data_IF_167236744976
#
_entry.id   IF_167236744976
#
_cell.length_a   1.000
_cell.length_b   1.000
_cell.length_c   1.000
_cell.angle_alpha   90.00
_cell.angle_beta   90.00
_cell.angle_gamma   90.00
#
_symmetry.space_group_name_H-M   'P 1'
#
loop_
_entity.id
_entity.type
_entity.pdbx_description
1 polymer ?
#
# COMPACT_ATOMS: atom_id res chain seq x y z
N UNK A 1 -7.58 -5.53 8.40
CA UNK A 1 -7.24 -6.51 6.87
C UNK A 1 -5.88 -5.50 6.00
N UNK A 2 -4.88 -6.24 6.47
CA UNK A 2 -3.45 -5.76 5.80
C UNK A 2 -2.32 -6.77 5.68
N UNK A 3 -1.92 -6.86 4.76
CA UNK A 3 -0.36 -7.85 4.88
C UNK A 3 -0.42 -8.67 3.46
N UNK A 4 0.65 -9.63 3.75
CA UNK A 4 1.41 -10.56 2.26
C UNK A 4 2.07 -9.87 1.34
N UNK A 5 1.29 -8.75 0.80
CA UNK A 5 1.56 -7.48 -0.31
C UNK A 5 0.48 -6.38 -0.05
N UNK A 6 0.97 -5.13 -0.65
CA UNK A 6 0.38 -3.83 -0.16
C UNK A 6 0.76 -2.74 -1.76
N UNK A 7 -0.02 -2.21 -1.89
CA UNK A 7 0.18 -1.24 -2.65
C UNK A 7 -0.22 0.13 -2.00
N UNK A 8 1.42 0.97 -1.92
CA UNK A 8 1.41 2.59 -1.72
C UNK A 8 1.57 2.99 -2.96
N UNK A 9 1.78 4.64 -2.31
CA UNK A 9 1.91 6.00 -3.20
C UNK A 9 3.42 6.34 -2.15
N UNK A 10 4.11 7.19 -3.14
CA UNK A 10 4.76 8.75 -2.41
C UNK A 10 3.95 9.05 -2.07
N UNK A 11 4.05 9.81 -0.53
CA UNK A 11 3.15 10.53 -0.48
C UNK A 11 3.63 11.56 0.91
N UNK A 12 3.01 12.63 1.55
CA UNK A 12 3.77 13.73 1.90
C UNK A 12 2.11 13.82 3.46
N UNK A 13 2.08 14.21 4.57
CA UNK A 13 1.65 14.58 5.60
C UNK A 13 1.92 16.18 5.73
N UNK A 14 0.62 16.65 5.34
CA UNK A 14 0.35 17.89 5.35
C UNK A 14 -1.20 17.94 6.56
N UNK A 15 -0.93 18.75 7.06
CA UNK A 15 -1.69 18.99 8.38
C UNK A 15 -2.59 17.84 9.11
N UNK A 16 -1.61 16.66 9.09
CA UNK A 16 -1.64 15.35 9.91
C UNK A 16 -2.90 14.29 8.93
N UNK A 17 -2.97 14.58 7.52
CA UNK A 17 -3.73 13.95 6.31
C UNK A 17 -2.43 13.30 5.57
N UNK A 18 -2.48 12.73 4.55
CA UNK A 18 -1.77 12.13 3.61
C UNK A 18 -2.14 12.61 2.08
N UNK A 19 -1.50 13.07 1.54
CA UNK A 19 -1.27 13.28 0.17
C UNK A 19 -0.20 12.90 -0.17
N UNK A 20 -0.71 12.76 -1.91
CA UNK A 20 0.16 12.22 -2.97
C UNK A 20 1.24 12.85 -3.14
N UNK A 21 2.22 12.70 -3.24
CA UNK A 21 3.73 14.02 -4.16
C UNK A 21 2.87 14.00 -5.07
N UNK A 22 3.68 15.03 -5.79
CA UNK A 22 4.17 15.47 -7.36
C UNK A 22 4.60 14.42 -8.17
N UNK A 23 5.49 13.52 -7.55
CA UNK A 23 6.10 12.41 -8.02
C UNK A 23 5.54 11.18 -7.87
N UNK A 24 4.64 10.93 -7.08
CA UNK A 24 4.07 9.90 -7.14
C UNK A 24 3.00 9.18 -8.08
N UNK A 25 3.09 9.30 -9.40
CA UNK A 25 2.47 9.32 -10.37
C UNK A 25 0.59 8.73 -10.01
N UNK A 26 0.47 9.60 -9.03
CA UNK A 26 -0.70 8.81 -8.84
C UNK A 26 -2.00 9.93 -9.71
N UNK A 27 -3.25 9.06 -9.91
CA UNK A 27 -4.25 10.01 -10.55
C UNK A 27 -4.83 11.04 -10.24
N UNK A 28 -5.47 12.01 -11.50
CA UNK A 28 -5.71 13.35 -10.69
C UNK A 28 -7.15 12.69 -10.05
N UNK A 29 -7.82 13.62 -8.53
CA UNK A 29 -8.27 13.82 -7.61
C UNK A 29 -8.31 12.64 -7.03
N UNK A 30 -7.41 11.89 -6.79
CA UNK A 30 -6.72 10.62 -5.58
C UNK A 30 -7.12 11.23 -4.18
N UNK A 31 -7.69 10.29 -3.95
CA UNK A 31 -7.58 10.35 -2.00
C UNK A 31 -7.53 9.70 -1.70
N UNK A 32 -6.82 9.68 -0.55
CA UNK A 32 -6.08 8.67 0.38
C UNK A 32 -7.48 8.64 2.10
N UNK A 33 -7.83 7.21 1.73
CA UNK A 33 -8.60 6.98 2.62
C UNK A 33 -7.93 6.24 3.99
N UNK A 34 -7.45 5.45 3.93
CA UNK A 34 -6.08 5.06 4.78
C UNK A 34 -4.55 4.51 4.34
N UNK A 35 -4.01 4.48 6.11
CA UNK A 35 -2.52 3.96 5.69
C UNK A 35 -1.81 3.39 6.46
N UNK A 36 -1.71 1.96 5.74
CA UNK A 36 -0.75 1.02 6.65
C UNK A 36 0.50 1.27 6.68
N UNK A 37 1.36 1.01 7.48
CA UNK A 37 3.00 1.20 7.33
C UNK A 37 3.32 -0.50 7.11
N UNK A 38 4.01 -0.54 6.00
CA UNK A 38 4.95 -1.50 5.52
C UNK A 38 6.49 -1.51 5.91
N UNK A 39 6.97 -3.23 5.51
CA UNK A 39 8.15 -3.09 5.40
C UNK A 39 8.68 -4.00 4.31
N UNK A 40 10.32 -3.63 3.74
CA UNK A 40 10.51 -4.65 2.80
C UNK A 40 11.41 -5.15 4.02
N UNK A 41 12.46 -4.82 4.28
CA UNK A 41 13.69 -5.73 5.36
C UNK A 41 13.03 -5.44 6.55
N UNK A 42 13.73 -6.14 7.51
CA UNK A 42 13.63 -6.42 8.94
C UNK A 42 14.62 -5.41 9.48
N UNK A 43 14.64 -4.28 9.92
CA UNK A 43 15.60 -3.64 10.48
C UNK A 43 15.53 -3.82 11.83
N UNK A 44 16.52 -4.89 12.44
CA UNK A 44 17.10 -5.11 13.33
C UNK A 44 18.31 -5.58 13.51
N UNK A 45 19.38 -5.10 14.60
CA UNK A 45 20.30 -5.40 14.94
C UNK A 45 20.60 -6.72 15.90
N UNK A 46 19.37 -6.70 16.51
CA UNK A 46 19.37 -8.11 17.44
C UNK A 46 18.53 -8.82 16.74
N UNK A 47 18.50 -9.20 15.73
CA UNK A 47 17.64 -10.55 15.03
C UNK A 47 19.18 -11.11 14.35
N UNK A 48 19.45 -12.23 14.46
CA UNK A 48 20.53 -12.93 13.76
C UNK A 48 19.26 -13.00 12.11
N UNK A 49 20.24 -13.07 11.02
CA UNK A 49 19.92 -12.51 9.71
C UNK A 49 19.08 -14.08 9.59
N UNK A 50 19.43 -15.21 9.57
CA UNK A 50 18.96 -16.50 9.74
C UNK A 50 17.35 -16.87 10.33
N UNK A 51 17.58 -15.82 11.72
CA UNK A 51 16.12 -15.73 12.18
C UNK A 51 15.08 -15.02 11.73
N UNK A 52 15.49 -14.17 10.64
CA UNK A 52 14.39 -12.74 9.72
C UNK A 52 13.53 -13.66 8.86
N UNK A 53 12.35 -12.76 8.80
CA UNK A 53 11.22 -13.38 8.06
C UNK A 53 11.66 -12.16 6.88
N UNK A 54 11.97 -10.98 6.70
CA UNK A 54 11.98 -9.96 5.75
C UNK A 54 13.95 -9.56 5.81
N UNK A 55 14.12 -10.93 4.97
CA UNK A 55 15.53 -10.38 4.54
C UNK A 55 15.96 -9.31 3.78
N UNK A 56 17.26 -8.86 2.77
CA UNK A 56 17.16 -7.81 2.63
C UNK A 56 16.90 -8.23 0.86
N UNK A 57 16.25 -9.44 0.17
CA UNK A 57 16.35 -9.73 -0.89
C UNK A 57 15.38 -8.87 -1.95
N UNK A 58 14.02 -8.83 -0.90
CA UNK A 58 13.13 -8.10 -1.90
C UNK A 58 13.11 -6.73 -1.50
N UNK A 59 13.85 -5.76 -0.91
CA UNK A 59 14.19 -4.62 -0.99
C UNK A 59 15.18 -4.15 -1.90
N UNK A 60 16.58 -5.65 -1.97
CA UNK A 60 17.62 -5.33 -2.85
C UNK A 60 16.88 -5.64 -4.77
N UNK A 61 15.89 -6.43 -4.79
CA UNK A 61 15.07 -6.50 -6.02
C UNK A 61 14.20 -5.46 -6.27
N UNK A 62 13.65 -4.75 -5.47
CA UNK A 62 12.92 -3.35 -5.52
C UNK A 62 14.19 -2.14 -5.97
N UNK A 63 14.99 -1.85 -4.96
CA UNK A 63 16.38 -1.16 -5.58
C UNK A 63 16.74 -1.00 -6.95
N UNK A 64 16.91 -2.61 -7.66
CA UNK A 64 17.58 -2.57 -8.62
C UNK A 64 16.22 -2.35 -9.68
N UNK A 65 15.12 -2.85 -9.41
CA UNK A 65 14.43 -2.50 -10.57
C UNK A 65 14.01 -0.90 -10.40
N UNK A 66 13.58 -0.07 -9.31
CA UNK A 66 13.28 1.28 -9.47
C UNK A 66 14.47 2.04 -9.65
N UNK A 67 15.76 1.78 -9.41
CA UNK A 67 16.92 2.80 -9.36
C UNK A 67 18.08 2.09 -10.35
N UNK A 68 17.63 0.97 -10.82
CA UNK A 68 19.05 0.45 -11.74
C UNK A 68 20.16 -0.49 -10.86
N UNK A 69 20.23 -0.48 -9.48
CA UNK A 69 21.29 -0.99 -8.85
C UNK A 69 20.93 -1.56 -7.46
N UNK A 70 20.95 -2.35 -6.88
CA UNK A 70 20.85 -2.98 -5.22
C UNK A 70 21.93 -2.73 -4.55
N UNK A 71 22.26 -1.12 -4.93
CA UNK A 71 23.08 -0.64 -3.65
C UNK A 71 22.29 -0.43 -2.65
N UNK A 72 23.32 -0.17 -1.32
CA UNK A 72 22.77 -0.25 -0.01
C UNK A 72 22.11 1.37 0.08
N UNK A 73 22.63 2.23 -0.51
CA UNK A 73 21.90 3.76 -0.74
C UNK A 73 20.88 3.68 -1.50
N UNK A 74 20.09 2.82 -2.49
CA UNK A 74 18.97 2.53 -2.85
C UNK A 74 18.12 1.44 -2.27
N UNK A 75 18.30 0.56 -1.43
CA UNK A 75 18.02 -0.03 -0.52
C UNK A 75 17.30 0.81 0.54
N UNK A 76 18.33 1.62 1.25
CA UNK A 76 17.78 2.73 2.21
C UNK A 76 16.41 3.41 1.79
N UNK A 77 16.08 3.89 0.48
CA UNK A 77 15.19 4.35 0.13
C UNK A 77 13.75 3.50 -0.26
N UNK A 78 14.16 1.94 -0.62
CA UNK A 78 12.39 1.46 -0.68
C UNK A 78 12.23 -0.18 0.86
N UNK A 79 13.69 -0.36 1.67
CA UNK A 79 13.32 -1.03 3.20
C UNK A 79 11.77 -0.52 3.78
N UNK A 80 11.63 0.81 3.52
CA UNK A 80 10.31 1.30 4.66
C UNK A 80 9.11 1.59 3.11
N UNK A 81 8.12 1.10 3.70
CA UNK A 81 7.04 1.63 2.17
C UNK A 81 5.88 1.29 3.58
N UNK A 82 4.55 1.77 2.26
CA UNK A 82 3.69 1.62 2.64
C UNK A 82 2.46 1.18 2.10
N UNK A 83 0.96 0.84 2.47
CA UNK A 83 -0.21 0.91 1.68
C UNK A 83 -1.28 1.41 1.90
N UNK A 84 -2.15 1.56 1.10
CA UNK A 84 -3.35 2.87 1.03
C UNK A 84 -4.67 2.19 0.42
N UNK A 85 -5.52 2.79 1.33
CA UNK A 85 -6.78 2.22 0.61
C UNK A 85 -6.91 3.88 -0.43
N UNK A 86 -7.14 4.01 -1.46
CA UNK A 86 -7.54 5.10 -2.22
C UNK A 86 -8.81 4.75 -3.29
N UNK A 87 -9.11 6.36 -3.64
CA UNK A 87 -10.32 6.21 -4.55
C UNK A 87 -10.18 7.48 -5.85
N UNK A 88 -10.58 6.89 -6.36
CA UNK A 88 -10.16 8.14 -7.73
C UNK A 88 -11.39 7.93 -8.95
N UNK A 89 -11.38 9.41 -9.59
CA UNK A 89 -12.43 9.51 -10.56
C UNK A 89 -11.32 8.63 -11.53
N UNK A 90 -11.86 7.57 -12.78
CA UNK A 90 -11.18 7.62 -13.56
C UNK A 90 -12.43 7.47 -14.94
N UNK A 91 -12.49 8.52 -16.05
CA UNK A 91 -13.15 8.62 -17.63
C UNK A 91 -14.79 8.88 -16.72
N UNK A 92 -15.44 8.11 -17.17
CA UNK A 92 -17.42 8.01 -16.50
C UNK A 92 -17.17 7.37 -14.98
N UNK A 93 -15.99 6.41 -14.74
CA UNK A 93 -16.66 5.81 -13.92
C UNK A 93 -15.34 6.52 -12.45
N UNK A 94 -15.20 5.43 -11.31
CA UNK A 94 -14.54 5.59 -10.33
C UNK A 94 -13.78 4.56 -10.06
N UNK A 95 -12.49 4.38 -9.39
CA UNK A 95 -11.68 3.33 -8.79
C UNK A 95 -11.53 3.10 -7.77
N UNK A 96 -11.86 1.93 -7.05
CA UNK A 96 -11.70 2.19 -5.73
C UNK A 96 -10.49 0.92 -5.38
N UNK A 97 -9.13 1.33 -4.75
CA UNK A 97 -8.04 0.08 -4.28
C UNK A 97 -8.19 0.40 -3.04
N UNK A 98 -8.03 -1.51 -2.66
CA UNK A 98 -7.98 -1.51 -1.15
C UNK A 98 -6.65 -1.78 -0.95
N UNK A 99 -5.61 -2.03 -1.29
CA UNK A 99 -4.21 -1.98 -1.24
C UNK A 99 -3.81 -2.65 0.07
N UNK A 100 -4.27 -3.79 -0.18
CA UNK A 100 -3.59 -5.73 0.42
C UNK A 100 -4.19 -6.72 -0.32
N UNK A 101 -3.79 -7.22 -0.75
CA UNK A 101 -3.73 -9.10 -1.22
C UNK A 101 -4.70 -9.76 -0.03
N UNK A 102 -4.81 -9.45 1.12
CA UNK A 102 -4.94 -9.97 2.09
C UNK A 102 -6.71 -9.24 2.36
N UNK A 103 -6.98 -8.32 1.63
CA UNK A 103 -8.59 -8.17 1.67
C UNK A 103 -9.16 -9.00 1.40
N UNK A 104 -9.74 -10.19 0.17
CA UNK A 104 -10.21 -11.37 0.35
C UNK A 104 -10.64 -11.99 0.82
N UNK A 105 -9.45 -12.33 1.68
CA UNK A 105 -8.94 -12.98 3.42
C UNK A 105 -10.28 -12.80 4.52
N UNK A 106 -10.62 -11.28 4.20
CA UNK A 106 -11.15 -10.38 5.27
C UNK A 106 -12.32 -10.76 5.04
N UNK A 107 -12.80 -10.96 3.74
CA UNK A 107 -14.28 -11.20 3.37
C UNK A 107 -14.52 -12.73 3.27
N UNK A 108 -13.43 -13.41 3.46
CA UNK A 108 -13.82 -15.13 4.07
C UNK A 108 -14.38 -14.86 5.27
N UNK A 109 -13.71 -14.40 6.32
CA UNK A 109 -13.66 -14.43 7.77
C UNK A 109 -14.54 -13.58 8.36
N UNK A 110 -15.45 -13.04 7.30
CA UNK A 110 -17.05 -12.04 7.15
C UNK A 110 -16.22 -11.14 8.41
N UNK A 111 -15.43 -10.43 8.15
CA UNK A 111 -14.50 -9.07 8.81
C UNK A 111 -15.47 -7.76 8.21
N UNK A 112 -16.35 -7.35 9.18
CA UNK A 112 -17.71 -6.60 9.84
C UNK A 112 -16.91 -5.44 9.12
N UNK A 113 -16.02 -4.90 9.19
CA UNK A 113 -15.27 -3.55 8.26
C UNK A 113 -14.94 -3.74 7.03
N UNK A 114 -14.56 -4.88 6.67
CA UNK A 114 -13.63 -5.17 5.09
C UNK A 114 -15.32 -5.46 4.02
N UNK A 115 -16.12 -6.04 4.77
CA UNK A 115 -17.94 -6.34 4.61
C UNK A 115 -18.37 -4.66 4.56
N UNK A 116 -18.54 -3.75 5.13
CA UNK A 116 -19.02 -2.80 4.69
C UNK A 116 -18.33 -1.71 4.04
N UNK A 117 -17.23 -1.86 3.43
CA UNK A 117 -16.68 -0.79 2.97
C UNK A 117 -16.90 -1.45 1.95
N UNK A 118 -16.49 -2.56 1.09
CA UNK A 118 -16.23 -3.24 0.18
C UNK A 118 -18.55 -3.19 -0.15
N UNK A 119 -18.74 -3.56 0.28
CA UNK A 119 -20.68 -3.32 0.05
C UNK A 119 -21.01 -1.87 -0.52
N UNK A 120 -20.65 -0.65 0.41
CA UNK A 120 -20.48 0.46 -0.18
C UNK A 120 -20.07 0.74 -1.34
N UNK A 121 -18.49 0.59 -1.74
CA UNK A 121 -18.22 0.49 -3.04
C UNK A 121 -19.21 -0.05 -4.09
N UNK A 122 -19.82 -1.33 -3.50
CA UNK A 122 -20.46 -2.01 -4.81
C UNK A 122 -22.10 -1.13 -5.04
N UNK A 123 -22.05 -0.88 -3.81
CA UNK A 123 -24.17 -0.43 -3.81
C UNK A 123 -23.56 1.16 -4.88
N UNK A 124 -22.76 1.40 -4.24
CA UNK A 124 -22.29 2.96 -4.95
C UNK A 124 -21.81 2.99 -6.33
N UNK A 125 -21.23 1.80 -6.92
CA UNK A 125 -21.09 1.90 -8.03
C UNK A 125 -21.75 1.30 -9.45
N UNK A 126 -22.53 -0.09 -8.63
CA UNK A 126 -23.61 -0.21 -9.11
C UNK A 126 -25.45 0.78 -9.06
N UNK A 127 -25.23 1.58 -8.98
CA UNK A 127 -26.83 2.35 -8.80
C UNK A 127 -27.46 2.20 -7.55
N UNK A 128 -26.87 1.55 -6.42
CA UNK A 128 -28.15 0.80 -5.39
C UNK A 128 -28.63 1.70 -4.23
N UNK A 129 -27.96 3.50 -4.59
CA UNK A 129 -28.51 4.15 -3.48
C UNK A 129 -29.74 4.20 -3.01
#
# INVERSE_FOLDING_TARGET
>A
VYGYEVDGLDFEIRGGLPYPTEESGAPDGLQVLAVGLASQVEESADIPIEDQFLTDEDGRFTAETLFGEASDANLDKVKRGNGMIVNFPRGKGEVFHAGSCEWVAGLLRQDAMVERVTKNVLDRYLGKS
#
